data_IF_607212098523
#
_entry.id   IF_607212098523
#
_cell.length_a   1.000
_cell.length_b   1.000
_cell.length_c   1.000
_cell.angle_alpha   90.00
_cell.angle_beta   90.00
_cell.angle_gamma   90.00
#
_symmetry.space_group_name_H-M   'P 1'
#
loop_
_entity.id
_entity.type
_entity.pdbx_description
1 polymer ?
#
# COMPACT_ATOMS: atom_id res chain seq x y z
N UNK A 1 2.29 19.01 6.60
CA UNK A 1 1.20 18.85 5.53
C UNK A 1 2.28 17.36 4.59
N UNK A 2 2.63 16.50 4.50
CA UNK A 2 2.76 15.63 3.38
C UNK A 2 1.76 16.03 1.99
N UNK A 3 2.14 16.19 1.18
CA UNK A 3 0.54 16.27 0.42
C UNK A 3 0.49 15.15 -0.03
N UNK A 4 -0.26 15.05 -0.95
CA UNK A 4 -1.60 14.02 -0.98
C UNK A 4 -0.66 13.52 -2.23
N UNK A 5 -0.24 13.96 -3.10
CA UNK A 5 1.17 12.92 -4.25
C UNK A 5 1.88 12.66 -3.29
N UNK A 6 2.80 13.10 -2.10
CA UNK A 6 3.50 12.85 -1.34
C UNK A 6 2.80 11.25 -0.60
N UNK A 7 2.18 11.26 -0.13
CA UNK A 7 1.56 10.49 0.64
C UNK A 7 1.13 8.74 -0.04
N UNK A 8 0.94 9.46 -1.46
CA UNK A 8 0.33 8.11 -2.17
C UNK A 8 1.92 7.69 -3.20
N UNK A 9 2.90 8.24 -3.55
CA UNK A 9 4.06 8.25 -3.87
C UNK A 9 4.85 6.96 -2.49
N UNK A 10 4.16 7.57 -1.31
CA UNK A 10 4.77 6.74 -0.10
C UNK A 10 4.49 5.22 0.24
N UNK A 11 2.71 5.35 0.08
CA UNK A 11 2.17 4.29 0.20
C UNK A 11 2.75 2.86 -0.94
N UNK A 12 2.93 3.75 -2.51
CA UNK A 12 2.88 2.88 -3.48
C UNK A 12 4.29 2.17 -3.26
N UNK A 13 5.39 3.11 -2.85
CA UNK A 13 6.33 2.30 -2.70
C UNK A 13 6.73 1.26 -1.21
N UNK A 14 5.69 1.75 -0.21
CA UNK A 14 5.76 0.49 0.58
C UNK A 14 4.71 -0.72 0.28
N UNK A 15 3.90 -0.19 -0.66
CA UNK A 15 3.43 -1.70 -1.22
C UNK A 15 3.85 -2.20 -1.84
N UNK A 16 4.33 -1.85 -2.91
CA UNK A 16 5.91 -2.22 -4.41
C UNK A 16 6.44 -3.41 -3.57
N UNK A 17 6.98 -2.86 -2.21
CA UNK A 17 7.82 -3.44 -1.92
C UNK A 17 7.63 -5.10 -0.92
N UNK A 18 6.16 -4.42 -0.14
CA UNK A 18 5.79 -6.04 0.47
C UNK A 18 4.86 -7.40 -0.74
N UNK A 19 4.80 -6.26 -1.24
CA UNK A 19 4.11 -7.04 -2.45
C UNK A 19 5.65 -8.38 -3.46
N UNK A 20 6.23 -7.44 -3.28
CA UNK A 20 7.84 -8.11 -3.66
C UNK A 20 8.18 -8.61 -2.63
N UNK A 21 8.16 -8.88 -1.49
CA UNK A 21 8.78 -9.76 -0.15
C UNK A 21 7.95 -10.94 -0.35
N UNK A 22 6.68 -11.07 -0.66
CA UNK A 22 5.60 -11.64 -0.34
C UNK A 22 6.00 -12.95 -1.51
N UNK A 23 5.87 -12.20 -2.21
CA UNK A 23 6.27 -13.08 -4.13
C UNK A 23 7.48 -14.33 -3.70
N UNK A 24 8.55 -13.56 -3.52
CA UNK A 24 10.19 -13.80 -3.54
C UNK A 24 10.25 -14.88 -2.46
N UNK A 25 9.18 -14.95 -1.33
CA UNK A 25 9.04 -15.68 -0.26
C UNK A 25 10.12 -15.07 1.05
N UNK A 26 10.45 -14.07 0.58
CA UNK A 26 11.87 -13.45 1.18
C UNK A 26 11.39 -12.95 2.58
N UNK A 27 10.25 -13.36 3.22
CA UNK A 27 10.32 -12.66 4.53
C UNK A 27 10.82 -13.69 5.75
N UNK A 28 12.00 -13.27 5.81
CA UNK A 28 12.90 -13.97 6.59
C UNK A 28 12.90 -13.09 8.25
N UNK A 29 13.29 -14.39 9.48
CA UNK A 29 13.00 -13.62 10.40
C UNK A 29 13.63 -12.04 10.63
N UNK A 30 14.77 -12.03 10.04
CA UNK A 30 15.82 -10.53 10.14
C UNK A 30 14.90 -9.47 9.44
N UNK A 31 13.71 -9.46 9.08
CA UNK A 31 12.99 -8.47 8.11
C UNK A 31 11.09 -8.28 8.60
N UNK A 32 11.44 -9.33 9.18
CA UNK A 32 9.50 -9.44 10.24
C UNK A 32 9.45 -8.60 10.65
N UNK A 33 9.79 -7.62 11.61
CA UNK A 33 9.57 -6.45 12.07
C UNK A 33 9.20 -5.18 11.30
N UNK A 34 9.97 -5.04 10.57
CA UNK A 34 9.95 -4.25 9.33
C UNK A 34 8.76 -4.69 8.89
N UNK A 35 8.67 -5.91 8.17
CA UNK A 35 7.22 -6.13 7.57
C UNK A 35 6.11 -5.91 8.20
N UNK A 36 6.35 -6.27 9.82
CA UNK A 36 5.03 -6.10 10.38
C UNK A 36 4.64 -3.98 10.79
N UNK A 37 5.27 -3.81 10.72
CA UNK A 37 5.42 -2.23 10.41
C UNK A 37 4.93 -1.29 9.49
N UNK A 38 5.10 -1.91 8.65
CA UNK A 38 4.74 -1.74 7.57
C UNK A 38 3.59 -1.98 7.11
N UNK A 39 3.32 -3.52 6.78
CA UNK A 39 2.31 -3.67 6.78
C UNK A 39 1.05 -3.24 7.84
N UNK A 40 1.11 -2.57 9.14
CA UNK A 40 0.22 -2.23 9.81
C UNK A 40 0.26 -0.49 9.30
N UNK A 41 1.09 -0.15 8.76
CA UNK A 41 0.77 2.06 8.33
C UNK A 41 0.07 1.42 7.15
N UNK A 42 0.29 0.10 6.03
CA UNK A 42 -0.87 0.14 5.12
C UNK A 42 -2.40 -0.03 5.38
N UNK A 43 -2.10 -0.57 6.55
CA UNK A 43 -3.61 -1.17 7.26
C UNK A 43 -4.26 -0.13 7.57
N UNK A 44 -3.36 0.60 8.43
CA UNK A 44 -3.92 2.18 9.02
C UNK A 44 -4.16 3.16 7.71
N UNK A 45 -3.53 3.26 6.77
CA UNK A 45 -3.37 3.98 6.16
C UNK A 45 -4.99 3.46 5.15
N UNK A 46 -5.40 2.24 4.69
CA UNK A 46 -6.71 2.04 4.24
C UNK A 46 -8.03 1.98 4.75
N UNK A 47 -8.25 1.58 6.59
CA UNK A 47 -8.89 1.44 7.56
C UNK A 47 -8.98 3.37 8.13
N UNK A 48 -8.43 4.14 8.32
CA UNK A 48 -8.85 5.25 8.41
C UNK A 48 -9.11 6.18 7.53
N UNK A 49 -9.25 5.51 6.15
CA UNK A 49 -10.35 6.42 5.15
C UNK A 49 -8.78 7.90 4.29
N UNK A 50 -8.07 7.32 4.78
CA UNK A 50 -7.23 8.39 3.64
C UNK A 50 -7.06 8.06 2.34
N UNK A 51 -7.10 6.63 2.12
CA UNK A 51 -6.98 5.54 1.32
C UNK A 51 -8.15 6.33 0.47
N UNK A 52 -9.01 5.76 1.23
CA UNK A 52 -10.54 6.46 0.32
C UNK A 52 -10.63 7.77 -0.36
N UNK A 53 -10.05 8.86 0.41
CA UNK A 53 -9.77 10.14 -0.34
C UNK A 53 -8.96 10.14 -0.72
N UNK A 54 -8.12 9.36 -1.27
CA UNK A 54 -7.16 9.23 -2.35
C UNK A 54 -7.50 8.81 -3.54
N UNK A 55 -8.38 7.62 -3.11
CA UNK A 55 -8.95 7.04 -4.44
C UNK A 55 -10.07 7.80 -4.86
N UNK A 56 -10.42 8.63 -4.25
CA UNK A 56 -11.51 9.56 -4.84
C UNK A 56 -10.95 10.69 -5.42
N UNK A 57 -9.80 11.15 -5.43
CA UNK A 57 -9.21 11.97 -5.54
C UNK A 57 -8.62 11.54 -7.06
N UNK A 58 -8.46 10.17 -7.46
CA UNK A 58 -7.67 9.57 -8.82
C UNK A 58 -8.97 9.90 -9.43
N UNK A 59 -10.24 9.26 -8.52
CA UNK A 59 -11.56 9.16 -9.80
C UNK A 59 -11.81 10.27 -10.25
N UNK A 60 -11.70 11.50 -9.48
CA UNK A 60 -11.79 12.61 -10.01
C UNK A 60 -10.59 13.17 -11.12
N UNK A 61 -9.45 12.78 -11.69
CA UNK A 61 -8.91 13.25 -12.23
C UNK A 61 -7.80 13.83 -12.03
N UNK A 62 -7.78 13.96 -10.52
CA UNK A 62 -6.79 15.46 -9.73
C UNK A 62 -5.70 14.55 -9.20
N UNK A 63 -4.85 13.58 -9.87
CA UNK A 63 -3.59 12.69 -9.73
C UNK A 63 -3.15 12.79 -11.24
N UNK A 64 -1.57 13.26 -11.06
CA UNK A 64 -1.24 13.24 -11.94
C UNK A 64 -0.88 11.92 -12.77
N UNK A 65 -1.21 11.85 -14.30
CA UNK A 65 -1.20 10.70 -14.70
C UNK A 65 -0.04 9.68 -15.18
N UNK A 66 1.11 10.37 -14.60
CA UNK A 66 2.49 9.92 -14.66
C UNK A 66 2.81 8.95 -13.19
N UNK A 67 2.04 9.27 -12.56
CA UNK A 67 2.21 8.77 -10.78
C UNK A 67 1.70 7.42 -11.14
N UNK A 68 2.63 6.46 -10.27
CA UNK A 68 2.22 5.39 -10.43
C UNK A 68 0.47 4.46 -9.06
N UNK A 69 -0.07 4.30 -9.23
CA UNK A 69 -1.33 4.53 -8.14
C UNK A 69 -1.39 2.73 -8.01
N UNK A 70 -0.67 1.78 -8.04
CA UNK A 70 -1.47 0.27 -7.94
C UNK A 70 -2.03 0.10 -6.27
N UNK A 71 -1.25 1.19 -5.17
CA UNK A 71 -2.22 1.16 -4.05
C UNK A 71 -3.48 1.66 -3.98
N UNK A 72 -3.69 2.64 -5.49
CA UNK A 72 -5.28 2.59 -5.57
C UNK A 72 -5.87 2.21 -6.10
N UNK A 73 -5.45 0.87 -6.44
CA UNK A 73 -6.55 -0.56 -7.24
C UNK A 73 -7.40 -1.24 -6.08
N UNK A 74 -9.04 -1.14 -6.10
CA UNK A 74 -9.38 -1.65 -5.14
C UNK A 74 -8.86 -3.15 -4.99
N UNK A 75 -9.01 -3.77 -6.30
CA UNK A 75 -8.78 -5.10 -6.58
C UNK A 75 -7.26 -5.20 -6.17
N UNK A 76 -5.89 -4.46 -6.47
CA UNK A 76 -4.61 -4.86 -6.08
C UNK A 76 -3.80 -4.89 -4.56
N UNK A 77 -5.11 -4.07 -3.71
CA UNK A 77 -4.75 -3.93 -2.17
C UNK A 77 -5.55 -5.66 -1.97
N UNK A 78 -6.86 -5.52 -1.88
CA UNK A 78 -7.61 -6.86 -1.39
C UNK A 78 -7.07 -7.69 -1.97
N UNK A 79 -6.53 -8.33 -2.70
CA UNK A 79 -5.69 -9.57 -3.36
C UNK A 79 -4.34 -9.40 -2.36
N UNK A 80 -3.73 -8.76 -2.29
CA UNK A 80 -2.51 -8.48 -1.51
C UNK A 80 -3.33 -8.75 -0.01
N UNK A 81 -4.13 -8.34 0.35
CA UNK A 81 -4.59 -8.36 2.19
C UNK A 81 -4.95 -10.14 1.98
N UNK A 82 -5.57 -10.38 1.17
CA UNK A 82 -5.84 -12.03 1.09
C UNK A 82 -4.61 -12.94 1.15
N UNK A 83 -3.65 -12.72 0.17
CA UNK A 83 -2.40 -13.57 0.10
C UNK A 83 -1.57 -12.97 1.19
N UNK A 84 -1.54 -12.13 1.97
CA UNK A 84 -0.95 -12.13 3.34
C UNK A 84 -1.45 -12.65 4.76
N UNK A 85 -2.98 -12.87 4.40
CA UNK A 85 -3.70 -13.49 5.66
C UNK A 85 -3.40 -14.70 6.05
N UNK A 86 -2.67 -15.57 5.18
CA UNK A 86 -2.65 -16.94 6.06
C UNK A 86 -0.51 -16.29 6.72
N UNK A 87 -0.26 -15.16 6.50
CA UNK A 87 0.95 -15.21 7.26
C UNK A 87 0.83 -14.64 8.47
N UNK A 88 -0.83 -14.19 8.75
CA UNK A 88 -1.06 -13.03 10.30
C UNK A 88 -1.79 -14.09 11.57
#
# INVERSE_FOLDING_TARGET
MKSTIDRIKNMEAVFDFLQKMVREKTVSVCKEDWFRIHLNNLLDYYENGLWLADYELDEKGMIPSDLKRGILSQDGFYDFLTEISDYL
#
